data_IF_365374485943
#
_entry.id   IF_365374485943
#
_cell.length_a   1.000
_cell.length_b   1.000
_cell.length_c   1.000
_cell.angle_alpha   90.00
_cell.angle_beta   90.00
_cell.angle_gamma   90.00
#
_symmetry.space_group_name_H-M   'P 1'
#
loop_
_entity.id
_entity.type
_entity.pdbx_description
1 polymer ?
#
# COMPACT_ATOMS: atom_id res chain seq x y z
N UNK A 1 7.33 -3.38 -14.61
CA UNK A 1 7.61 -2.00 -15.42
C UNK A 1 7.17 -0.82 -15.36
N UNK A 2 7.46 0.00 -16.42
CA UNK A 2 7.25 1.69 -16.09
C UNK A 2 6.47 2.28 -17.27
N UNK A 3 5.22 2.36 -17.14
CA UNK A 3 4.67 3.25 -17.92
C UNK A 3 4.85 4.51 -17.92
N UNK A 4 4.75 5.46 -19.20
CA UNK A 4 5.42 6.93 -19.43
C UNK A 4 4.38 7.60 -20.24
N UNK A 5 3.41 8.72 -19.98
CA UNK A 5 2.38 9.54 -20.85
C UNK A 5 3.29 10.19 -21.47
N UNK A 6 4.23 10.01 -22.63
CA UNK A 6 5.11 10.86 -22.91
C UNK A 6 4.42 12.47 -24.13
N UNK A 7 3.21 11.96 -24.73
CA UNK A 7 2.46 13.19 -25.18
C UNK A 7 1.46 12.88 -25.63
N UNK A 8 0.17 13.87 -25.64
CA UNK A 8 -1.25 13.37 -26.22
C UNK A 8 -1.72 14.95 -26.53
N UNK A 9 -3.26 14.54 -27.34
CA UNK A 9 -3.43 15.53 -28.10
C UNK A 9 -5.16 15.61 -27.64
N UNK A 10 -6.09 17.28 -27.03
CA UNK A 10 -7.46 16.87 -27.31
C UNK A 10 -7.90 18.00 -28.55
N UNK A 11 -8.79 17.71 -27.58
CA UNK A 11 -10.02 18.60 -28.98
C UNK A 11 -11.04 19.24 -27.88
N UNK A 12 -10.88 20.54 -27.46
CA UNK A 12 -11.88 21.29 -26.10
C UNK A 12 -13.49 21.10 -26.89
N UNK A 13 -14.00 20.49 -28.14
CA UNK A 13 -15.31 20.06 -28.00
C UNK A 13 -15.53 19.07 -27.91
N UNK A 14 -14.41 18.10 -28.45
CA UNK A 14 -14.61 16.34 -29.12
C UNK A 14 -13.57 15.48 -28.17
N UNK A 15 -13.70 15.54 -27.06
CA UNK A 15 -12.77 14.47 -26.15
C UNK A 15 -13.11 14.84 -25.06
N UNK A 16 -13.88 13.82 -24.45
CA UNK A 16 -14.24 13.62 -23.21
C UNK A 16 -13.42 12.78 -22.53
N UNK A 17 -13.79 12.99 -20.94
CA UNK A 17 -12.89 12.08 -19.93
C UNK A 17 -12.67 10.45 -20.24
N UNK A 18 -14.08 10.06 -20.81
CA UNK A 18 -14.01 8.67 -20.87
C UNK A 18 -12.97 8.19 -22.14
N UNK A 19 -12.85 9.09 -23.43
CA UNK A 19 -12.26 9.03 -24.90
C UNK A 19 -10.51 8.60 -24.21
N UNK A 20 -9.74 9.65 -22.99
CA UNK A 20 -8.62 9.54 -22.83
C UNK A 20 -8.66 7.71 -21.96
N UNK A 21 -9.98 7.78 -21.45
CA UNK A 21 -9.36 6.24 -20.61
C UNK A 21 -9.38 4.61 -21.67
N UNK A 22 -10.21 4.55 -22.90
CA UNK A 22 -10.00 4.00 -23.82
C UNK A 22 -8.93 4.12 -24.46
N UNK A 23 -8.29 5.28 -24.75
CA UNK A 23 -6.93 5.76 -25.44
C UNK A 23 -5.92 5.17 -24.84
N UNK A 24 -5.75 4.84 -23.34
CA UNK A 24 -4.76 4.89 -22.71
C UNK A 24 -4.66 3.04 -22.69
N UNK A 25 -6.00 2.71 -22.79
CA UNK A 25 -5.92 1.05 -22.61
C UNK A 25 -5.85 0.78 -23.96
N UNK A 26 -5.66 0.90 -25.48
CA UNK A 26 -5.40 1.23 -26.52
C UNK A 26 -3.97 1.63 -26.70
N UNK A 27 -3.35 2.42 -26.01
CA UNK A 27 -1.83 2.48 -26.26
C UNK A 27 -1.38 1.27 -25.70
N UNK A 28 -1.52 1.03 -24.06
CA UNK A 28 -0.70 0.03 -23.33
C UNK A 28 -1.22 -1.18 -24.26
N UNK A 29 -2.19 -1.68 -24.80
CA UNK A 29 -2.82 -2.87 -26.26
C UNK A 29 -2.08 -2.76 -26.84
N UNK A 30 -1.65 -1.66 -27.99
CA UNK A 30 -1.05 -1.13 -29.08
C UNK A 30 0.90 -1.62 -28.71
N UNK A 31 1.91 -1.28 -27.30
CA UNK A 31 2.57 -1.36 -27.15
C UNK A 31 2.91 -3.05 -26.94
N UNK A 32 1.45 -3.67 -26.14
CA UNK A 32 2.04 -5.22 -26.06
C UNK A 32 1.75 -6.26 -27.51
N UNK A 33 1.19 -5.44 -28.58
CA UNK A 33 1.01 -5.91 -29.75
C UNK A 33 2.27 -5.81 -30.28
N UNK A 34 3.01 -4.61 -30.42
CA UNK A 34 4.29 -4.23 -30.91
C UNK A 34 6.00 -4.93 -30.17
N UNK A 35 5.71 -5.65 -29.61
CA UNK A 35 6.44 -6.26 -27.93
C UNK A 35 6.39 -7.50 -27.73
N UNK A 36 7.58 -8.48 -28.24
CA UNK A 36 7.38 -9.63 -26.82
C UNK A 36 7.46 -9.39 -25.53
N UNK A 37 6.02 -9.69 -25.12
CA UNK A 37 5.42 -9.77 -23.92
C UNK A 37 5.91 -11.31 -23.33
N UNK A 38 6.08 -11.11 -21.82
CA UNK A 38 6.99 -11.78 -21.29
C UNK A 38 6.25 -12.31 -20.11
N UNK A 39 5.75 -13.69 -19.92
CA UNK A 39 4.78 -14.24 -18.94
C UNK A 39 5.84 -14.21 -17.62
N UNK A 40 5.10 -13.45 -16.72
CA UNK A 40 5.73 -13.63 -14.79
C UNK A 40 4.74 -14.42 -14.05
N UNK A 41 5.37 -15.32 -13.12
CA UNK A 41 4.73 -15.90 -12.14
C UNK A 41 4.86 -15.62 -10.89
N UNK A 42 4.29 -16.23 -9.67
CA UNK A 42 4.91 -15.80 -8.40
C UNK A 42 5.70 -16.57 -7.69
N UNK A 43 7.30 -16.41 -7.35
CA UNK A 43 8.42 -16.97 -6.38
C UNK A 43 7.88 -16.40 -5.12
N UNK A 44 8.42 -17.78 -4.67
CA UNK A 44 8.96 -18.10 -3.28
C UNK A 44 10.03 -17.95 -2.78
N UNK A 45 10.53 -17.00 -1.86
CA UNK A 45 11.67 -16.83 -1.06
C UNK A 45 11.77 -18.08 0.04
N UNK A 46 12.59 -18.66 0.16
CA UNK A 46 12.44 -20.09 0.97
C UNK A 46 14.09 -19.74 1.85
N UNK A 47 13.46 -20.50 3.47
CA UNK A 47 14.20 -21.66 4.37
C UNK A 47 14.05 -22.46 4.17
N UNK A 48 15.05 -23.47 3.93
CA UNK A 48 14.65 -25.03 4.43
C UNK A 48 16.06 -25.84 5.23
N UNK A 49 15.62 -25.90 6.42
CA UNK A 49 16.39 -26.54 7.63
C UNK A 49 16.07 -28.61 7.31
N UNK A 50 17.49 -29.04 7.23
CA UNK A 50 17.13 -30.19 6.72
C UNK A 50 18.66 -30.95 7.02
N UNK A 51 18.76 -31.82 8.21
CA UNK A 51 19.97 -32.95 8.43
C UNK A 51 21.08 -32.41 7.00
N UNK A 52 22.54 -32.16 7.49
CA UNK A 52 23.84 -31.93 6.04
C UNK A 52 23.67 -32.95 5.51
N UNK A 53 23.83 -34.14 5.72
CA UNK A 53 24.30 -35.18 4.94
C UNK A 53 22.57 -35.49 3.63
N UNK A 54 21.64 -34.84 3.25
CA UNK A 54 20.57 -34.49 2.64
C UNK A 54 20.49 -33.03 1.86
N UNK A 55 21.22 -32.35 2.12
CA UNK A 55 21.39 -30.92 1.62
C UNK A 55 21.87 -31.36 0.09
N UNK A 56 22.59 -31.95 -0.47
CA UNK A 56 22.86 -32.03 -2.28
C UNK A 56 21.89 -32.65 -2.60
N UNK A 57 20.97 -33.48 -1.98
CA UNK A 57 19.71 -34.08 -2.52
C UNK A 57 18.56 -32.57 -2.67
N UNK A 58 19.04 -32.33 -1.44
CA UNK A 58 17.60 -30.84 -1.78
C UNK A 58 18.05 -29.94 -2.33
N UNK A 59 19.28 -29.24 -2.71
CA UNK A 59 19.12 -28.57 -3.81
C UNK A 59 19.55 -29.23 -5.11
N UNK A 60 19.78 -30.87 -5.99
CA UNK A 60 19.00 -31.53 -6.53
C UNK A 60 17.63 -31.11 -7.08
N UNK A 61 16.56 -30.97 -5.73
CA UNK A 61 15.27 -31.71 -6.55
C UNK A 61 15.01 -29.80 -6.07
N UNK A 62 15.46 -28.42 -5.30
CA UNK A 62 15.19 -27.08 -6.09
C UNK A 62 15.05 -26.62 -7.36
N UNK A 63 16.54 -27.58 -7.76
CA UNK A 63 17.16 -27.44 -9.39
C UNK A 63 16.41 -27.89 -10.27
N UNK A 64 15.48 -28.79 -10.03
CA UNK A 64 14.56 -29.83 -11.19
C UNK A 64 13.24 -28.68 -11.01
N UNK A 65 12.78 -27.92 -9.71
CA UNK A 65 12.03 -26.85 -9.55
C UNK A 65 12.35 -25.33 -10.07
N UNK A 66 13.10 -25.39 -10.89
CA UNK A 66 13.29 -24.03 -11.12
C UNK A 66 13.65 -23.37 -10.37
N UNK A 67 14.52 -23.52 -9.13
CA UNK A 67 14.80 -22.87 -8.34
C UNK A 67 16.13 -22.05 -8.29
N UNK A 68 16.63 -21.51 -7.19
CA UNK A 68 18.48 -21.59 -6.87
C UNK A 68 18.11 -21.38 -5.69
N UNK A 69 19.12 -21.89 -5.24
CA UNK A 69 19.84 -22.07 -3.36
C UNK A 69 21.36 -21.80 -3.31
N UNK A 70 21.36 -21.13 -2.29
CA UNK A 70 22.65 -21.31 -1.44
C UNK A 70 22.36 -21.82 0.34
N UNK A 71 23.60 -22.54 0.66
CA UNK A 71 23.84 -22.64 2.08
C UNK A 71 24.27 -21.49 3.04
N UNK A 72 23.17 -20.96 3.63
CA UNK A 72 23.02 -19.71 4.47
C UNK A 72 24.14 -20.37 5.55
N UNK A 73 24.12 -21.68 6.72
CA UNK A 73 24.46 -21.98 7.89
C UNK A 73 24.81 -23.60 7.61
N UNK A 74 25.77 -24.03 7.88
CA UNK A 74 26.11 -25.64 8.43
C UNK A 74 26.58 -25.79 9.80
N UNK A 75 26.90 -26.82 11.15
CA UNK A 75 27.09 -27.08 11.67
C UNK A 75 27.32 -28.25 12.30
N UNK A 76 27.10 -29.47 11.18
CA UNK A 76 27.63 -30.94 11.06
C UNK A 76 26.54 -32.03 11.20
N UNK A 77 25.53 -31.04 11.97
CA UNK A 77 24.23 -32.25 11.98
C UNK A 77 22.93 -31.16 11.19
N UNK A 78 22.76 -30.00 10.97
CA UNK A 78 21.53 -29.59 10.37
C UNK A 78 22.26 -28.25 9.34
N UNK A 79 22.12 -28.10 8.33
CA UNK A 79 22.44 -27.00 7.70
C UNK A 79 20.75 -26.36 7.24
N UNK A 80 20.85 -25.19 7.09
CA UNK A 80 20.49 -24.17 6.41
C UNK A 80 20.25 -24.13 4.86
N UNK A 81 19.37 -24.34 4.13
CA UNK A 81 19.35 -23.33 2.69
C UNK A 81 19.02 -22.56 2.58
N UNK A 82 18.89 -21.53 2.24
CA UNK A 82 18.01 -20.56 1.42
C UNK A 82 17.70 -20.25 -0.05
N UNK A 83 16.92 -19.52 -0.68
CA UNK A 83 16.87 -19.37 -1.80
C UNK A 83 15.45 -18.44 -2.51
N UNK A 84 15.21 -19.01 -3.81
CA UNK A 84 13.54 -18.45 -4.13
C UNK A 84 13.15 -19.49 -5.42
N UNK A 85 12.44 -19.66 -5.69
CA UNK A 85 11.36 -20.94 -6.48
C UNK A 85 10.31 -20.35 -6.29
N UNK A 86 9.87 -21.11 -7.94
CA UNK A 86 8.56 -20.44 -8.17
C UNK A 86 7.51 -21.15 -7.35
N UNK A 87 6.28 -20.52 -7.22
CA UNK A 87 5.28 -20.74 -6.23
C UNK A 87 4.30 -22.08 -7.09
N UNK A 88 4.52 -22.65 -8.46
CA UNK A 88 4.10 -23.61 -8.89
C UNK A 88 4.57 -24.82 -8.55
N UNK A 89 5.89 -24.76 -8.62
CA UNK A 89 6.81 -25.74 -8.58
C UNK A 89 6.87 -26.21 -6.77
N UNK A 90 7.15 -25.44 -6.12
CA UNK A 90 7.50 -25.95 -4.97
C UNK A 90 6.27 -26.92 -3.76
N UNK A 91 5.09 -26.83 -4.73
CA UNK A 91 3.65 -26.89 -3.80
C UNK A 91 3.52 -28.85 -3.48
N UNK A 92 3.74 -28.84 -2.05
CA UNK A 92 3.66 -29.93 -1.90
C UNK A 92 5.35 -30.41 -1.38
N UNK A 93 6.22 -29.32 -1.36
CA UNK A 93 7.53 -30.22 -1.63
C UNK A 93 7.97 -30.31 0.25
N UNK A 94 7.14 -29.69 0.76
CA UNK A 94 7.89 -30.05 2.47
C UNK A 94 6.83 -31.62 3.10
N UNK A 95 6.12 -32.22 2.44
CA UNK A 95 6.21 -33.22 2.08
C UNK A 95 6.70 -34.11 1.83
N UNK A 96 7.68 -34.45 0.67
CA UNK A 96 8.75 -34.77 0.41
C UNK A 96 9.83 -34.69 1.46
N UNK A 97 10.45 -33.40 1.80
CA UNK A 97 11.13 -32.79 2.87
C UNK A 97 10.95 -33.85 3.71
N UNK A 98 10.05 -33.98 4.31
CA UNK A 98 9.48 -34.53 5.69
C UNK A 98 9.75 -36.20 5.45
N UNK A 99 9.55 -36.83 4.41
CA UNK A 99 9.54 -38.30 3.78
C UNK A 99 11.24 -38.72 3.94
N UNK A 100 12.00 -37.43 2.84
CA UNK A 100 13.40 -37.91 3.31
C UNK A 100 14.20 -37.67 3.99
N UNK A 101 14.26 -36.37 5.01
CA UNK A 101 14.74 -36.56 6.39
C UNK A 101 14.34 -36.96 7.18
N UNK A 102 13.02 -37.82 7.14
CA UNK A 102 12.06 -38.45 8.60
C UNK A 102 11.90 -37.76 9.26
N UNK A 103 11.46 -36.74 9.08
CA UNK A 103 10.49 -35.34 9.58
C UNK A 103 11.43 -34.59 10.29
N UNK A 104 12.95 -34.66 10.17
CA UNK A 104 13.80 -33.76 10.87
C UNK A 104 13.69 -32.12 9.47
N UNK A 105 13.25 -32.29 8.62
CA UNK A 105 13.08 -31.21 7.72
C UNK A 105 12.32 -30.22 7.92
N UNK A 106 12.33 -29.21 7.50
CA UNK A 106 11.82 -27.83 7.82
C UNK A 106 11.54 -26.60 6.66
N UNK A 107 10.64 -26.47 5.80
CA UNK A 107 10.44 -25.44 4.63
C UNK A 107 9.51 -24.23 5.36
N UNK A 108 10.27 -23.37 5.00
CA UNK A 108 9.50 -22.22 5.21
C UNK A 108 9.31 -21.42 4.38
N UNK A 109 8.41 -20.68 3.46
CA UNK A 109 8.34 -19.94 2.17
C UNK A 109 7.55 -18.74 2.64
N UNK A 110 8.12 -17.61 1.61
CA UNK A 110 7.06 -16.23 1.89
C UNK A 110 7.52 -16.01 0.59
N UNK A 111 6.37 -14.86 -0.21
CA UNK A 111 6.13 -14.71 -1.29
C UNK A 111 7.43 -13.57 -1.27
N UNK A 112 7.95 -13.56 -2.34
CA UNK A 112 9.48 -12.93 -3.15
C UNK A 112 8.65 -11.81 -4.06
N UNK A 113 7.68 -12.07 -4.78
CA UNK A 113 7.22 -11.23 -5.81
C UNK A 113 7.16 -12.31 -6.74
N UNK A 114 6.81 -11.55 -8.23
CA UNK A 114 7.04 -12.17 -9.73
C UNK A 114 8.28 -12.02 -10.31
N UNK A 115 8.62 -13.48 -10.76
CA UNK A 115 9.56 -13.32 -11.63
C UNK A 115 9.54 -14.13 -12.79
N UNK A 116 10.31 -14.05 -14.55
CA UNK A 116 9.67 -14.55 -15.59
C UNK A 116 9.23 -15.93 -15.03
N UNK A 117 8.61 -16.40 -15.67
CA UNK A 117 7.67 -17.68 -15.73
C UNK A 117 8.94 -18.99 -16.45
N UNK A 118 9.27 -20.04 -15.94
CA UNK A 118 9.75 -20.80 -15.54
C UNK A 118 9.59 -22.05 -16.73
N UNK A 119 7.81 -21.69 -17.27
CA UNK A 119 7.85 -23.00 -18.60
C UNK A 119 6.29 -22.07 -19.19
N UNK A 120 6.82 -20.92 -20.34
CA UNK A 120 5.87 -19.80 -20.16
C UNK A 120 5.13 -20.62 -22.06
N UNK A 121 5.87 -21.47 -22.50
CA UNK A 121 5.44 -21.61 -23.69
C UNK A 121 4.38 -22.79 -23.33
N UNK A 122 4.03 -23.46 -22.12
CA UNK A 122 3.05 -24.53 -22.07
C UNK A 122 1.70 -23.54 -21.43
N UNK A 123 2.25 -23.07 -20.91
CA UNK A 123 1.65 -22.29 -20.41
C UNK A 123 0.60 -21.20 -21.34
N UNK A 124 1.52 -20.61 -21.81
CA UNK A 124 0.81 -19.63 -23.37
C UNK A 124 0.20 -20.70 -24.18
N UNK A 125 0.41 -21.88 -24.70
CA UNK A 125 -0.39 -22.52 -25.66
C UNK A 125 -1.50 -23.66 -24.75
N UNK A 126 -1.95 -23.93 -23.67
CA UNK A 126 -2.70 -23.92 -22.52
C UNK A 126 -4.29 -23.12 -22.30
N UNK A 127 -3.28 -21.92 -22.48
CA UNK A 127 -4.23 -20.64 -22.24
C UNK A 127 -5.21 -20.57 -23.49
N UNK A 128 -4.18 -20.25 -24.81
CA UNK A 128 -4.72 -20.28 -25.96
C UNK A 128 -5.13 -18.93 -26.02
N UNK A 129 -4.74 -18.27 -25.57
CA UNK A 129 -5.14 -16.40 -26.06
C UNK A 129 -5.17 -16.10 -27.30
N UNK A 130 -6.08 -15.93 -27.85
CA UNK A 130 -6.16 -14.53 -28.98
C UNK A 130 -6.10 -13.58 -28.92
N UNK A 131 -5.28 -12.86 -28.62
CA UNK A 131 -5.62 -11.15 -28.61
C UNK A 131 -6.25 -10.22 -29.52
N UNK A 132 -6.96 -11.03 -30.67
CA UNK A 132 -7.55 -10.24 -31.93
C UNK A 132 -9.13 -10.85 -31.49
N UNK A 133 -9.37 -11.37 -30.79
CA UNK A 133 -10.49 -12.09 -30.40
C UNK A 133 -11.61 -11.52 -28.88
N UNK A 134 -10.28 -10.45 -28.33
CA UNK A 134 -10.46 -9.97 -26.80
C UNK A 134 -11.50 -8.71 -27.10
N UNK A 135 -12.79 -9.26 -27.22
CA UNK A 135 -13.46 -7.43 -27.34
C UNK A 135 -13.77 -6.90 -26.30
N UNK A 136 -12.96 -7.17 -24.60
CA UNK A 136 -12.92 -6.32 -23.61
C UNK A 136 -11.77 -5.68 -23.89
N UNK A 137 -10.26 -5.98 -24.52
CA UNK A 137 -8.99 -5.52 -24.72
C UNK A 137 -8.57 -5.50 -26.38
N UNK A 138 -9.52 -5.41 -27.06
CA UNK A 138 -9.62 -5.06 -28.56
C UNK A 138 -8.19 -4.43 -29.00
N UNK A 139 -7.81 -5.13 -29.87
CA UNK A 139 -6.23 -4.48 -30.41
C UNK A 139 -5.94 -3.28 -31.37
N UNK A 140 -7.16 -3.56 -31.98
CA UNK A 140 -7.58 -2.15 -32.97
C UNK A 140 -7.28 -0.46 -32.01
N UNK A 141 -7.29 0.54 -32.86
CA UNK A 141 -7.03 1.91 -32.59
C UNK A 141 -8.57 2.55 -33.49
N UNK A 142 -9.67 3.62 -32.69
CA UNK A 142 -10.58 3.97 -33.22
C UNK A 142 -10.25 4.94 -33.42
N UNK A 143 -9.98 5.95 -34.67
CA UNK A 143 -10.09 7.17 -35.15
C UNK A 143 -10.57 7.94 -36.25
N UNK A 144 -10.85 9.28 -35.85
CA UNK A 144 -11.87 10.12 -36.60
C UNK A 144 -11.89 10.70 -37.77
N UNK A 145 -12.62 10.53 -38.81
CA UNK A 145 -12.46 11.45 -40.08
C UNK A 145 -13.48 11.81 -40.13
N UNK A 146 -13.95 13.24 -41.07
CA UNK A 146 -15.06 13.63 -41.47
C UNK A 146 -15.87 13.76 -40.79
N UNK A 147 -16.01 13.73 -39.37
CA UNK A 147 -16.66 13.37 -38.26
C UNK A 147 -17.35 12.27 -37.94
N UNK A 148 -16.85 10.70 -38.48
CA UNK A 148 -17.16 9.72 -38.35
C UNK A 148 -16.49 8.84 -37.73
N UNK A 149 -16.12 7.78 -37.12
CA UNK A 149 -15.51 7.38 -36.23
C UNK A 149 -14.94 5.92 -37.11
N UNK A 150 -13.69 5.69 -37.93
CA UNK A 150 -13.33 4.21 -38.30
C UNK A 150 -12.51 3.85 -37.44
N UNK A 151 -11.96 2.02 -37.62
CA UNK A 151 -11.39 0.96 -36.89
C UNK A 151 -10.10 0.78 -37.60
N UNK A 152 -8.69 1.30 -36.71
CA UNK A 152 -7.60 0.76 -37.60
C UNK A 152 -7.02 -0.33 -36.59
N UNK A 153 -6.59 -1.41 -37.82
CA UNK A 153 -5.91 -2.64 -37.17
C UNK A 153 -4.13 -2.11 -36.33
N UNK A 154 -4.35 -2.71 -35.57
CA UNK A 154 -2.88 -2.40 -34.81
C UNK A 154 -1.65 -1.99 -35.21
N UNK A 155 -1.37 -3.16 -36.46
CA UNK A 155 -0.05 -2.96 -37.10
C UNK A 155 -0.13 -1.92 -38.25
N UNK A 156 -1.10 -0.81 -38.06
CA UNK A 156 -1.94 0.39 -39.04
C UNK A 156 -1.67 1.70 -38.26
N UNK A 157 -1.73 1.53 -37.04
CA UNK A 157 -2.47 2.83 -36.25
C UNK A 157 -1.11 3.77 -36.17
N UNK A 158 -0.09 3.50 -36.60
CA UNK A 158 1.37 4.80 -36.31
C UNK A 158 0.84 5.25 -37.86
N UNK A 159 0.13 4.99 -38.91
CA UNK A 159 0.16 5.73 -39.98
C UNK A 159 -0.68 6.90 -40.29
N UNK A 160 -1.30 6.69 -39.07
CA UNK A 160 -2.68 7.29 -38.86
C UNK A 160 -2.93 8.68 -37.29
N UNK A 161 -1.25 8.14 -36.89
CA UNK A 161 -1.41 8.92 -35.40
C UNK A 161 -1.27 10.42 -36.06
N UNK A 162 -2.30 10.82 -35.07
CA UNK A 162 -1.56 12.75 -35.13
C UNK A 162 -0.73 13.63 -34.60
N UNK A 163 0.47 12.91 -34.42
CA UNK A 163 1.33 13.39 -33.44
C UNK A 163 2.74 11.89 -33.64
N UNK A 164 3.56 13.07 -33.49
CA UNK A 164 5.19 12.52 -33.99
C UNK A 164 5.69 11.37 -32.55
N UNK A 165 6.00 10.14 -33.24
CA UNK A 165 6.72 9.65 -32.15
C UNK A 165 7.70 9.84 -31.60
N UNK A 166 7.63 9.93 -29.78
CA UNK A 166 8.79 10.55 -28.65
C UNK A 166 10.25 9.95 -29.21
N UNK A 167 10.25 8.64 -29.91
CA UNK A 167 11.49 8.06 -30.27
C UNK A 167 12.47 8.18 -31.03
N UNK A 168 11.18 9.25 -32.32
CA UNK A 168 11.85 9.41 -33.91
C UNK A 168 12.52 10.63 -33.46
N UNK A 169 12.22 11.69 -32.18
CA UNK A 169 13.11 12.83 -31.90
C UNK A 169 14.15 12.35 -30.95
N UNK A 170 14.32 11.37 -30.56
CA UNK A 170 15.35 11.23 -29.55
C UNK A 170 16.29 11.03 -30.44
N UNK A 171 16.11 9.62 -31.86
CA UNK A 171 16.77 9.28 -32.80
C UNK A 171 17.70 10.37 -33.47
N UNK A 172 16.58 11.37 -33.85
CA UNK A 172 17.53 12.29 -34.94
C UNK A 172 18.23 13.51 -33.68
N UNK A 173 17.85 13.68 -32.37
CA UNK A 173 19.09 14.07 -31.79
C UNK A 173 19.87 13.58 -31.14
N UNK A 174 19.83 12.67 -31.14
CA UNK A 174 21.25 11.57 -31.38
C UNK A 174 22.06 11.06 -32.40
N UNK A 175 21.52 11.56 -33.68
CA UNK A 175 22.00 11.28 -35.10
C UNK A 175 22.56 12.67 -34.87
N UNK A 176 21.87 14.03 -34.34
CA UNK A 176 22.85 15.47 -34.89
C UNK A 176 23.99 15.46 -33.90
N UNK A 177 23.95 15.12 -32.65
CA UNK A 177 24.71 14.76 -31.67
C UNK A 177 26.03 14.11 -31.65
N UNK A 178 26.15 13.24 -32.16
CA UNK A 178 27.03 12.38 -33.28
C UNK A 178 27.72 12.83 -34.31
N UNK A 179 27.06 13.47 -34.96
CA UNK A 179 27.65 14.52 -35.95
C UNK A 179 28.83 15.71 -35.98
N UNK A 180 28.28 16.26 -34.66
CA UNK A 180 29.36 17.13 -33.92
C UNK A 180 30.33 16.92 -32.84
N UNK A 181 31.05 15.77 -32.88
CA UNK A 181 31.58 14.97 -32.51
C UNK A 181 32.95 15.12 -31.76
N UNK A 182 33.06 14.80 -30.67
CA UNK A 182 33.99 14.00 -29.89
C UNK A 182 34.73 15.24 -28.49
N UNK A 183 34.04 15.34 -27.66
CA UNK A 183 34.53 15.22 -26.47
C UNK A 183 34.44 13.91 -25.63
N UNK A 184 35.29 13.41 -25.08
CA UNK A 184 34.67 12.27 -23.87
C UNK A 184 35.94 12.27 -22.84
N UNK A 185 35.09 12.20 -21.62
CA UNK A 185 35.60 12.23 -20.00
C UNK A 185 34.22 12.87 -19.09
N UNK A 186 34.37 11.40 -18.44
CA UNK A 186 33.79 12.01 -16.70
C UNK A 186 32.49 12.66 -16.69
N UNK A 187 31.44 11.87 -16.13
CA UNK A 187 30.36 12.47 -15.55
C UNK A 187 30.37 12.97 -14.14
N UNK A 188 30.77 14.82 -14.53
CA UNK A 188 30.37 15.79 -13.37
C UNK A 188 29.48 15.69 -13.12
N UNK A 189 29.43 15.31 -11.22
CA UNK A 189 28.68 15.98 -9.93
C UNK A 189 28.08 17.19 -10.63
N UNK A 190 26.80 17.86 -10.79
CA UNK A 190 26.51 19.24 -10.28
C UNK A 190 26.71 19.27 -9.23
N UNK A 191 27.53 20.55 -8.83
CA UNK A 191 27.64 20.98 -7.02
C UNK A 191 26.33 21.65 -6.64
N UNK A 192 26.42 22.23 -5.40
CA UNK A 192 25.04 22.64 -5.09
C UNK A 192 24.89 24.13 -5.09
N UNK A 193 26.17 25.21 -5.61
CA UNK A 193 26.21 26.57 -5.53
C UNK A 193 24.85 26.78 -6.79
N UNK A 194 25.02 25.46 -8.23
CA UNK A 194 24.19 25.91 -9.35
C UNK A 194 22.81 26.00 -8.95
N UNK A 195 22.36 25.21 -8.09
CA UNK A 195 20.70 25.30 -7.94
C UNK A 195 20.16 26.56 -7.06
N UNK A 196 21.10 26.64 -6.28
CA UNK A 196 20.87 28.21 -5.66
C UNK A 196 21.03 28.94 -6.39
N UNK A 197 22.11 29.48 -7.33
CA UNK A 197 21.67 30.47 -8.54
C UNK A 197 20.44 30.33 -8.81
N UNK A 198 19.86 29.61 -9.56
CA UNK A 198 18.57 29.06 -9.82
C UNK A 198 17.30 29.30 -9.09
N UNK A 199 17.68 28.93 -7.91
CA UNK A 199 16.59 29.40 -6.58
C UNK A 199 15.81 30.80 -6.39
N UNK A 200 17.53 31.75 -5.94
CA UNK A 200 17.55 32.96 -6.29
C UNK A 200 17.00 33.72 -7.30
N UNK A 201 16.98 33.74 -8.02
CA UNK A 201 16.17 33.99 -9.55
C UNK A 201 14.72 34.21 -9.68
N UNK A 202 13.78 33.28 -9.20
CA UNK A 202 12.49 33.03 -9.10
C UNK A 202 11.41 33.84 -7.88
N UNK A 203 12.17 33.44 -6.86
CA UNK A 203 11.31 34.13 -5.31
C UNK A 203 10.94 35.64 -5.29
N UNK A 204 11.23 36.39 -5.81
CA UNK A 204 10.98 37.99 -5.66
C UNK A 204 10.10 39.15 -6.39
N UNK A 205 9.31 37.96 -7.49
CA UNK A 205 8.46 38.83 -8.44
C UNK A 205 6.86 38.98 -7.94
N UNK A 206 6.86 40.04 -7.90
CA UNK A 206 5.12 40.85 -7.30
C UNK A 206 4.42 40.25 -6.44
N UNK A 207 4.37 41.30 -5.11
CA UNK A 207 3.31 41.57 -4.00
C UNK A 207 2.36 42.48 -4.82
N UNK A 208 1.15 42.12 -4.95
CA UNK A 208 0.01 42.83 -5.63
C UNK A 208 -1.29 42.44 -5.89
N UNK A 209 -1.87 42.88 -4.57
CA UNK A 209 -3.48 43.48 -4.59
C UNK A 209 -4.72 42.03 -5.62
N UNK A 210 -5.10 41.10 -4.82
CA UNK A 210 -6.13 40.77 -4.67
C UNK A 210 -7.49 41.22 -5.35
N UNK A 211 -8.05 40.46 -5.97
CA UNK A 211 -9.96 39.81 -5.88
C UNK A 211 -9.95 38.71 -6.09
N UNK A 212 -11.29 38.11 -5.59
CA UNK A 212 -11.47 37.14 -4.91
C UNK A 212 -12.45 36.12 -5.95
N UNK A 213 -11.92 34.77 -6.54
CA UNK A 213 -12.93 33.82 -6.60
C UNK A 213 -11.93 32.20 -6.07
N UNK A 214 -12.42 31.10 -6.19
CA UNK A 214 -12.14 29.90 -5.79
C UNK A 214 -11.15 29.19 -6.56
N UNK A 215 -10.01 28.61 -6.11
CA UNK A 215 -9.12 27.92 -6.73
C UNK A 215 -9.02 26.23 -6.14
N UNK A 216 -9.06 25.22 -7.23
CA UNK A 216 -9.07 24.42 -6.46
C UNK A 216 -7.62 23.66 -5.99
N UNK A 217 -7.48 22.73 -5.39
CA UNK A 217 -6.25 22.11 -4.84
C UNK A 217 -5.67 21.33 -5.86
N UNK A 218 -4.04 20.94 -6.14
CA UNK A 218 -3.59 20.55 -7.40
C UNK A 218 -4.03 18.65 -7.40
N UNK A 219 -3.99 18.36 -8.71
CA UNK A 219 -4.14 16.89 -9.00
C UNK A 219 -3.07 15.93 -8.41
N UNK A 220 -3.08 15.66 -7.34
CA UNK A 220 -1.96 14.55 -6.75
C UNK A 220 -2.35 13.23 -5.52
N UNK A 221 -4.04 14.09 -4.75
CA UNK A 221 -4.87 13.58 -3.98
C UNK A 221 -5.49 12.81 -4.59
N UNK A 222 -5.61 12.53 -5.40
CA UNK A 222 -6.89 11.98 -5.96
C UNK A 222 -7.70 10.45 -6.50
N UNK A 223 -6.32 9.67 -6.55
CA UNK A 223 -6.38 8.33 -7.73
C UNK A 223 -7.08 7.24 -6.81
N UNK A 224 -7.66 7.29 -5.71
CA UNK A 224 -8.62 6.32 -5.07
C UNK A 224 -9.57 7.09 -4.54
N UNK A 225 -10.49 6.99 -5.05
CA UNK A 225 -12.29 6.51 -4.68
C UNK A 225 -12.98 7.01 -5.78
N UNK A 226 -14.28 6.16 -5.64
CA UNK A 226 -14.96 5.74 -6.97
C UNK A 226 -16.50 7.06 -7.37
N UNK A 227 -17.31 6.81 -7.97
CA UNK A 227 -18.45 5.80 -7.90
C UNK A 227 -18.89 5.51 -9.02
N UNK A 228 -19.60 4.37 -9.53
CA UNK A 228 -20.48 3.98 -10.38
C UNK A 228 -21.36 4.35 -11.65
N UNK A 229 -22.23 4.09 -12.61
CA UNK A 229 -22.93 2.90 -12.53
C UNK A 229 -23.17 2.68 -14.10
N UNK A 230 -24.38 1.54 -14.82
CA UNK A 230 -25.05 0.99 -14.57
C UNK A 230 -25.17 -0.60 -15.48
N UNK A 231 -25.26 -1.64 -14.91
CA UNK A 231 -25.43 -2.52 -13.74
C UNK A 231 -25.78 -3.82 -14.20
N UNK A 232 -24.81 -4.64 -13.00
CA UNK A 232 -25.65 -5.90 -12.98
C UNK A 232 -25.96 -6.49 -11.82
N UNK A 233 -26.97 -7.23 -10.99
CA UNK A 233 -27.36 -7.03 -9.78
C UNK A 233 -26.42 -8.44 -8.98
N UNK A 234 -25.42 -7.48 -8.18
CA UNK A 234 -24.57 -8.29 -7.06
C UNK A 234 -24.58 -7.23 -5.64
N UNK A 235 -25.12 -8.11 -4.29
CA UNK A 235 -24.92 -7.24 -3.38
C UNK A 235 -23.35 -6.71 -2.53
N UNK A 236 -22.82 -5.31 -2.97
CA UNK A 236 -21.68 -5.23 -2.40
C UNK A 236 -22.09 -4.60 -1.36
N UNK A 237 -21.90 -5.43 -0.20
CA UNK A 237 -21.87 -4.99 1.67
C UNK A 237 -20.47 -3.97 1.69
N UNK A 238 -20.52 -2.87 2.34
CA UNK A 238 -19.50 -2.02 2.56
C UNK A 238 -19.06 -2.37 3.76
N UNK A 239 -18.16 -3.59 3.95
CA UNK A 239 -17.42 -4.00 4.88
C UNK A 239 -16.80 -2.90 6.19
N UNK A 240 -17.26 -3.00 6.93
CA UNK A 240 -16.83 -2.62 8.47
C UNK A 240 -15.64 -2.64 8.66
N UNK A 241 -14.80 -1.27 9.17
CA UNK A 241 -13.17 -1.57 9.47
C UNK A 241 -13.04 -1.64 10.88
N UNK A 242 -12.66 -2.88 11.05
CA UNK A 242 -11.68 -3.03 12.57
C UNK A 242 -10.16 -3.16 12.74
N UNK A 243 -9.79 -2.57 13.74
CA UNK A 243 -8.23 -2.51 14.16
C UNK A 243 -7.57 -3.15 15.61
N UNK A 244 -6.95 -4.57 14.77
CA UNK A 244 -7.21 -5.04 16.77
C UNK A 244 -5.37 -4.23 16.73
N UNK A 245 -5.20 -4.40 18.10
CA UNK A 245 -3.88 -3.96 18.58
C UNK A 245 -3.52 -4.81 19.47
N UNK A 246 -2.06 -5.44 19.24
CA UNK A 246 -1.28 -5.82 20.64
C UNK A 246 -0.91 -4.64 21.45
N UNK A 247 -1.65 -4.64 22.60
CA UNK A 247 -1.19 -3.98 23.29
C UNK A 247 0.03 -3.39 24.19
N UNK A 248 0.97 -4.76 24.40
CA UNK A 248 2.04 -5.06 25.00
C UNK A 248 3.16 -4.86 23.94
N UNK A 249 2.88 -5.16 22.46
CA UNK A 249 3.99 -4.77 21.47
C UNK A 249 4.23 -3.24 21.02
N UNK A 250 2.80 -2.43 21.31
CA UNK A 250 2.50 -1.34 20.99
C UNK A 250 3.70 -0.44 22.08
N UNK A 251 3.13 -0.98 23.68
CA UNK A 251 3.88 -0.50 24.61
C UNK A 251 5.17 -0.31 24.48
N UNK A 252 6.20 -1.99 24.20
CA UNK A 252 7.42 -1.72 24.41
C UNK A 252 8.56 -0.95 22.93
N UNK A 253 7.43 -1.05 21.93
CA UNK A 253 7.53 -0.01 20.62
C UNK A 253 8.05 1.14 21.06
N UNK A 254 6.90 2.36 22.12
CA UNK A 254 7.05 3.66 21.87
C UNK A 254 7.89 3.26 23.30
N UNK A 255 8.50 4.65 22.81
CA UNK A 255 9.68 4.92 24.26
C UNK A 255 8.73 6.07 25.19
N UNK A 256 7.42 6.42 25.02
CA UNK A 256 7.07 7.44 25.93
C UNK A 256 5.92 6.29 26.68
N UNK A 257 5.57 5.12 26.59
CA UNK A 257 4.94 4.08 27.16
C UNK A 257 5.56 3.27 27.52
N UNK A 258 6.98 2.99 27.21
CA UNK A 258 7.80 2.20 27.60
C UNK A 258 8.64 2.85 29.10
N UNK A 259 8.81 3.90 29.00
CA UNK A 259 9.25 4.43 30.33
C UNK A 259 7.89 4.44 31.49
N UNK A 260 7.03 4.96 31.23
CA UNK A 260 6.10 4.88 32.05
C UNK A 260 5.55 3.46 32.10
N UNK A 261 5.59 2.10 31.50
CA UNK A 261 5.62 0.72 31.57
C UNK A 261 6.54 0.27 32.77
N UNK A 262 8.34 0.41 32.73
CA UNK A 262 8.99 0.42 33.50
C UNK A 262 9.28 1.20 34.62
N UNK A 263 7.90 2.18 35.09
CA UNK A 263 7.69 2.61 36.25
C UNK A 263 6.53 1.91 36.68
N UNK A 264 5.23 1.93 36.60
CA UNK A 264 4.05 1.62 36.29
C UNK A 264 3.15 1.42 34.89
N UNK A 265 3.03 -0.61 34.90
CA UNK A 265 2.41 -0.94 34.15
C UNK A 265 0.93 -0.57 33.67
N UNK A 266 0.12 -0.13 34.80
CA UNK A 266 -1.08 -0.03 34.51
C UNK A 266 -1.35 1.96 34.00
N UNK A 267 -0.11 2.49 34.30
CA UNK A 267 -0.27 4.03 34.19
C UNK A 267 -0.06 3.74 32.43
N UNK A 268 0.77 3.10 31.83
CA UNK A 268 1.01 2.63 30.35
C UNK A 268 -0.28 2.30 29.87
N UNK A 269 -0.71 1.01 30.34
CA UNK A 269 -1.93 0.78 29.69
C UNK A 269 -2.73 1.48 29.19
N UNK A 270 -3.10 2.65 30.62
CA UNK A 270 -4.22 3.63 30.54
C UNK A 270 -4.13 4.59 29.65
N UNK A 271 -2.69 4.79 29.58
CA UNK A 271 -2.65 6.08 28.53
C UNK A 271 -2.62 5.62 26.94
N UNK A 272 -2.01 4.22 26.93
CA UNK A 272 -2.40 3.38 25.45
C UNK A 272 -3.43 3.72 25.08
N UNK A 273 -4.55 3.61 25.89
CA UNK A 273 -6.16 3.09 25.67
C UNK A 273 -6.81 4.32 25.40
N UNK A 274 -6.01 5.36 26.03
CA UNK A 274 -6.42 6.76 25.87
C UNK A 274 -5.98 7.39 24.17
N UNK A 275 -4.91 7.11 24.02
CA UNK A 275 -4.46 7.51 22.89
C UNK A 275 -5.28 6.96 21.54
N UNK A 276 -5.45 5.63 22.06
CA UNK A 276 -6.12 4.86 20.71
C UNK A 276 -7.85 5.42 20.89
N UNK A 277 -8.39 5.14 21.92
CA UNK A 277 -9.66 5.91 22.09
C UNK A 277 -10.12 7.59 21.63
N UNK A 278 -8.94 8.27 21.42
CA UNK A 278 -8.79 9.80 21.13
C UNK A 278 -8.67 9.27 19.21
N UNK A 279 -7.45 8.21 18.83
CA UNK A 279 -7.63 7.78 17.69
C UNK A 279 -8.67 7.18 16.52
N UNK A 280 -9.76 6.37 17.59
CA UNK A 280 -10.72 6.29 16.82
C UNK A 280 -12.06 7.53 17.22
N UNK A 281 -11.82 8.47 17.58
CA UNK A 281 -12.38 9.74 17.58
C UNK A 281 -12.29 10.38 16.31
N UNK A 282 -10.90 10.11 15.22
CA UNK A 282 -10.71 11.01 14.33
C UNK A 282 -10.96 9.96 13.25
N UNK A 283 -10.29 8.57 13.43
CA UNK A 283 -10.74 7.59 12.03
C UNK A 283 -11.98 6.95 12.35
N UNK A 284 -12.60 6.39 11.63
CA UNK A 284 -13.78 5.51 11.71
C UNK A 284 -13.52 3.85 11.31
N UNK A 285 -12.72 3.50 11.88
CA UNK A 285 -12.22 1.77 12.50
C UNK A 285 -13.11 1.88 13.80
N UNK A 286 -13.26 0.16 14.09
CA UNK A 286 -13.65 -0.41 15.02
C UNK A 286 -12.41 -0.77 15.20
N UNK A 287 -11.47 -0.15 17.05
CA UNK A 287 -10.03 -0.82 17.80
C UNK A 287 -10.70 -1.40 19.03
N UNK A 288 -9.69 -2.69 18.70
CA UNK A 288 -10.09 -4.33 19.82
C UNK A 288 -8.71 -3.77 20.53
N UNK A 289 -7.86 -3.46 21.28
CA UNK A 289 -6.52 -3.65 22.21
C UNK A 289 -6.86 -4.99 23.10
N UNK A 290 -5.93 -5.85 22.48
CA UNK A 290 -5.51 -7.03 23.04
C UNK A 290 -4.56 -7.03 24.66
N UNK A 291 -4.21 -7.28 25.55
CA UNK A 291 -3.50 -7.24 26.60
C UNK A 291 -3.11 -8.48 27.07
N UNK A 292 -2.18 -9.79 26.93
CA UNK A 292 -1.56 -10.76 27.49
C UNK A 292 -2.54 -10.68 29.36
N UNK A 293 -3.00 -11.89 29.73
CA UNK A 293 -2.91 -11.83 30.97
C UNK A 293 -1.67 -12.18 31.70
N UNK A 294 -0.55 -12.42 30.94
CA UNK A 294 0.76 -12.78 31.34
C UNK A 294 1.44 -12.14 32.95
N UNK A 295 0.45 -11.09 33.09
CA UNK A 295 1.27 -10.44 34.31
C UNK A 295 0.27 -10.18 35.41
N UNK A 296 -1.20 -10.14 35.39
CA UNK A 296 -2.10 -10.27 36.35
C UNK A 296 -3.09 -11.07 36.52
N UNK A 297 -2.74 -12.00 37.71
CA UNK A 297 -3.68 -12.69 38.43
C UNK A 297 -4.99 -12.81 38.35
N UNK A 298 -5.69 -13.76 38.25
CA UNK A 298 -7.02 -13.81 38.50
C UNK A 298 -8.26 -13.53 37.79
N UNK A 299 -7.82 -13.14 36.89
CA UNK A 299 -8.86 -12.21 35.48
C UNK A 299 -9.44 -13.88 34.57
N UNK A 300 -11.20 -13.29 34.68
CA UNK A 300 -11.59 -14.22 33.59
C UNK A 300 -11.38 -13.41 31.89
N UNK A 301 -11.92 -13.77 31.29
CA UNK A 301 -12.18 -13.09 29.80
C UNK A 301 -13.33 -11.55 30.18
N UNK A 302 -12.49 -10.34 30.42
CA UNK A 302 -12.93 -9.24 30.14
C UNK A 302 -13.03 -8.64 29.27
N UNK A 303 -14.20 -8.02 28.42
CA UNK A 303 -14.39 -7.16 27.72
C UNK A 303 -14.99 -5.55 28.24
N UNK A 304 -13.85 -4.77 28.33
CA UNK A 304 -14.04 -3.85 29.03
C UNK A 304 -14.46 -2.77 27.59
N UNK A 305 -15.61 -2.21 27.58
CA UNK A 305 -15.22 -0.97 26.91
C UNK A 305 -15.10 0.30 27.18
N UNK A 306 -14.09 0.73 26.88
CA UNK A 306 -13.55 1.67 27.55
C UNK A 306 -13.55 3.19 26.36
N UNK A 307 -14.36 4.13 26.63
CA UNK A 307 -14.78 5.30 25.82
C UNK A 307 -15.93 4.64 24.78
N UNK A 308 -15.05 4.76 24.06
CA UNK A 308 -15.34 3.86 22.67
C UNK A 308 -14.55 2.95 21.89
N UNK A 309 -14.19 2.48 22.46
CA UNK A 309 -12.77 1.01 21.71
C UNK A 309 -13.37 -0.21 23.07
N UNK A 310 -12.74 -1.45 22.04
CA UNK A 310 -12.89 -2.50 23.09
C UNK A 310 -11.43 -3.09 23.76
N UNK A 311 -11.57 -3.02 25.05
CA UNK A 311 -10.51 -3.77 25.52
C UNK A 311 -10.54 -5.13 26.32
N UNK A 312 -9.62 -5.73 25.71
CA UNK A 312 -9.91 -7.33 26.02
C UNK A 312 -8.66 -8.12 26.45
N UNK A 313 -8.61 -8.29 27.88
CA UNK A 313 -7.87 -9.47 28.49
C UNK A 313 -7.89 -10.84 27.93
N UNK A 314 -6.76 -11.53 27.54
CA UNK A 314 -6.58 -12.96 27.02
C UNK A 314 -6.97 -13.61 28.06
N UNK A 315 -6.90 -14.97 28.29
CA UNK A 315 -6.26 -15.94 29.32
C UNK A 315 -4.97 -16.23 29.85
N UNK A 316 -4.80 -16.73 30.67
CA UNK A 316 -3.29 -17.24 31.34
C UNK A 316 -2.87 -18.37 30.17
N UNK A 317 -3.58 -18.82 29.67
CA UNK A 317 -2.61 -19.88 28.48
C UNK A 317 -3.40 -19.80 27.18
N UNK A 318 -3.46 -17.85 26.34
CA UNK A 318 -3.79 -17.69 25.28
C UNK A 318 -2.83 -16.53 25.39
N UNK A 319 -2.14 -16.21 24.22
CA UNK A 319 -1.63 -15.08 23.62
C UNK A 319 -2.58 -14.15 23.40
N UNK A 320 -1.84 -12.88 23.43
CA UNK A 320 -2.49 -11.77 22.20
C UNK A 320 -2.87 -11.95 20.62
N UNK A 321 -1.34 -12.74 20.48
CA UNK A 321 -1.04 -13.31 19.03
C UNK A 321 -2.01 -14.10 18.48
N UNK A 322 -2.45 -15.21 19.72
CA UNK A 322 -3.24 -16.51 19.52
C UNK A 322 -5.00 -15.57 19.31
N UNK A 323 -5.30 -14.78 19.92
CA UNK A 323 -6.37 -13.99 20.26
C UNK A 323 -6.48 -12.89 18.95
N UNK A 324 -5.63 -12.01 18.77
CA UNK A 324 -5.49 -11.12 17.27
C UNK A 324 -5.23 -12.45 15.68
N UNK A 325 -5.20 -13.36 15.81
CA UNK A 325 -5.24 -14.36 14.63
C UNK A 325 -6.13 -14.89 14.71
N UNK A 326 -7.22 -15.50 15.66
CA UNK A 326 -8.46 -16.23 15.57
C UNK A 326 -9.26 -14.92 15.11
N UNK A 327 -9.20 -13.77 15.94
CA UNK A 327 -10.10 -12.57 15.23
C UNK A 327 -9.99 -12.38 13.82
N UNK A 328 -8.97 -11.97 13.15
CA UNK A 328 -8.55 -12.26 11.84
C UNK A 328 -8.88 -13.70 11.02
N UNK A 329 -9.08 -14.69 11.17
CA UNK A 329 -9.26 -15.90 11.04
C UNK A 329 -11.25 -15.99 10.73
N UNK A 330 -11.44 -15.42 11.93
CA UNK A 330 -13.14 -15.86 11.95
C UNK A 330 -13.68 -15.16 10.78
N UNK A 331 -12.91 -13.73 10.97
CA UNK A 331 -13.79 -12.21 10.55
C UNK A 331 -13.33 -11.46 9.31
N UNK A 332 -12.11 -12.18 8.89
CA UNK A 332 -11.47 -11.51 7.40
C UNK A 332 -12.82 -11.47 6.24
N UNK A 333 -13.02 -12.52 6.14
CA UNK A 333 -13.76 -12.76 5.25
C UNK A 333 -15.55 -11.61 4.99
N UNK A 334 -16.00 -11.29 6.27
CA UNK A 334 -16.80 -10.28 6.58
C UNK A 334 -16.49 -8.82 6.94
N UNK A 335 -15.02 -8.45 7.65
CA UNK A 335 -14.64 -7.10 7.86
C UNK A 335 -14.15 -7.18 7.02
N UNK A 336 -12.83 -5.26 6.80
CA UNK A 336 -11.70 -5.17 6.49
C UNK A 336 -11.16 -4.75 7.46
N UNK A 337 -9.73 -6.02 8.21
CA UNK A 337 -9.29 -5.99 9.52
C UNK A 337 -7.91 -5.04 9.15
N UNK A 338 -7.35 -4.09 9.81
CA UNK A 338 -5.57 -3.94 9.82
C UNK A 338 -5.39 -4.37 10.98
N UNK A 339 -4.00 -5.29 11.59
CA UNK A 339 -3.49 -5.36 12.70
C UNK A 339 -2.79 -4.28 12.85
N UNK A 340 -2.20 -3.98 14.16
CA UNK A 340 -1.14 -3.03 14.12
C UNK A 340 -0.14 -3.88 15.06
N UNK A 341 0.86 -4.22 14.94
CA UNK A 341 2.07 -5.50 15.39
C UNK A 341 3.27 -4.93 15.00
N UNK A 342 4.35 -4.98 15.48
CA UNK A 342 5.82 -5.15 15.05
C UNK A 342 6.27 -6.76 15.65
N UNK A 343 5.91 -7.80 15.81
CA UNK A 343 5.78 -9.17 16.17
C UNK A 343 6.15 -9.49 14.47
N UNK A 344 6.61 -9.94 13.84
CA UNK A 344 7.19 -11.23 13.32
C UNK A 344 6.42 -11.92 12.79
N UNK A 345 6.05 -12.83 13.97
CA UNK A 345 5.28 -14.22 13.95
C UNK A 345 3.95 -14.00 13.51
N UNK A 346 3.32 -12.61 14.45
CA UNK A 346 2.40 -12.12 13.27
C UNK A 346 1.60 -11.77 12.60
N UNK A 347 3.16 -10.68 11.48
CA UNK A 347 3.00 -10.63 10.40
C UNK A 347 2.52 -11.56 9.47
N UNK A 348 3.76 -12.78 9.57
CA UNK A 348 3.61 -13.57 8.59
C UNK A 348 2.09 -14.06 8.54
N UNK A 349 1.22 -14.19 10.08
CA UNK A 349 0.08 -15.02 9.82
C UNK A 349 -0.97 -14.04 9.29
N UNK A 350 -0.69 -12.94 10.19
CA UNK A 350 -2.20 -11.69 9.36
C UNK A 350 -1.81 -11.69 7.94
N UNK A 351 -0.90 -11.63 7.49
CA UNK A 351 -0.99 -11.79 5.56
C UNK A 351 -1.82 -13.09 5.12
N UNK A 352 -1.44 -13.70 5.83
CA UNK A 352 -1.86 -15.12 5.07
C UNK A 352 -3.70 -15.26 5.20
N UNK A 353 -4.26 -14.28 5.67
CA UNK A 353 -5.74 -14.19 5.57
C UNK A 353 -6.22 -12.72 5.17
N UNK A 354 -5.54 -11.95 4.50
CA UNK A 354 -5.70 -11.36 3.59
C UNK A 354 -6.11 -9.85 4.20
N UNK A 355 -5.46 -9.56 5.78
CA UNK A 355 -5.71 -8.76 6.58
C UNK A 355 -4.61 -7.81 6.06
N UNK A 356 -5.07 -6.76 6.49
CA UNK A 356 -3.83 -5.61 6.63
C UNK A 356 -2.50 -5.54 7.43
N UNK A 357 -1.44 -5.04 7.36
CA UNK A 357 -1.25 -4.86 8.46
C UNK A 357 -0.39 -3.29 8.82
N UNK A 358 -0.08 -2.91 9.93
CA UNK A 358 0.51 -1.83 10.44
C UNK A 358 1.53 -2.07 11.45
N UNK A 359 3.04 -1.48 11.59
CA UNK A 359 3.56 -1.68 12.33
C UNK A 359 3.81 -0.81 13.71
N UNK A 360 4.00 -0.54 14.78
CA UNK A 360 3.94 0.21 15.56
C UNK A 360 4.32 1.93 15.19
N UNK A 361 5.52 1.74 14.60
CA UNK A 361 5.67 3.12 14.15
C UNK A 361 5.03 3.46 13.38
N UNK A 362 4.42 2.87 12.41
CA UNK A 362 3.49 3.42 11.54
C UNK A 362 2.13 3.96 12.25
N UNK A 363 1.35 2.98 12.92
CA UNK A 363 0.39 3.42 13.84
C UNK A 363 0.55 4.63 14.40
N UNK A 364 2.01 4.92 15.05
CA UNK A 364 2.18 5.88 16.03
C UNK A 364 2.47 7.37 14.92
N UNK A 365 3.03 7.25 13.98
CA UNK A 365 2.97 8.34 12.71
C UNK A 365 1.93 8.82 12.13
N UNK A 366 1.12 7.58 12.06
CA UNK A 366 -0.81 7.87 11.73
C UNK A 366 -1.24 8.57 13.15
N UNK A 367 -1.48 8.38 13.99
CA UNK A 367 -2.28 8.77 15.09
C UNK A 367 -1.29 10.08 15.41
N UNK A 368 -0.15 10.49 15.06
CA UNK A 368 0.78 11.76 15.29
C UNK A 368 0.23 13.22 14.07
N UNK A 369 0.20 12.34 12.88
CA UNK A 369 -0.46 12.94 12.15
C UNK A 369 -1.58 13.15 12.04
N UNK A 370 -2.52 12.24 12.00
CA UNK A 370 -4.16 12.23 12.64
C UNK A 370 -4.19 13.69 13.85
N UNK A 371 -3.54 13.67 14.66
CA UNK A 371 -3.32 14.69 15.64
C UNK A 371 -3.08 16.22 14.98
N UNK A 372 -2.27 16.00 14.56
CA UNK A 372 -1.59 17.42 13.53
C UNK A 372 -2.88 17.69 12.82
N UNK A 373 -3.32 16.99 11.83
CA UNK A 373 -4.47 17.47 10.79
C UNK A 373 -5.58 18.30 11.56
N UNK A 374 -5.70 17.28 12.79
CA UNK A 374 -7.04 17.93 13.50
C UNK A 374 -6.78 19.07 14.54
N UNK A 375 -5.43 19.38 14.60
CA UNK A 375 -5.14 20.81 15.63
C UNK A 375 -5.35 21.74 14.27
N UNK A 376 -4.60 21.40 13.14
CA UNK A 376 -4.57 22.26 12.38
C UNK A 376 -6.35 22.62 12.04
N UNK A 377 -6.73 21.74 12.16
CA UNK A 377 -8.54 21.97 11.38
C UNK A 377 -9.13 22.61 12.40
N UNK A 378 -8.93 22.48 13.77
CA UNK A 378 -9.29 23.26 15.15
C UNK A 378 -8.59 24.86 14.54
N UNK A 379 -7.68 25.01 14.72
CA UNK A 379 -6.74 26.43 13.86
C UNK A 379 -7.40 27.03 13.41
N UNK A 380 -7.41 26.20 12.04
CA UNK A 380 -8.05 27.08 11.05
C UNK A 380 -9.50 27.73 11.50
N UNK A 381 -10.30 26.88 12.19
CA UNK A 381 -11.79 27.04 12.95
C UNK A 381 -11.31 28.20 13.84
N UNK A 382 -11.06 28.08 14.97
CA UNK A 382 -10.50 29.42 16.06
C UNK A 382 -10.11 31.06 14.92
N UNK A 383 -9.39 30.53 14.61
CA UNK A 383 -8.36 31.43 13.35
C UNK A 383 -9.74 32.42 12.39
N UNK A 384 -10.80 31.49 12.47
CA UNK A 384 -11.73 32.03 11.72
C UNK A 384 -12.97 32.74 12.39
N UNK A 385 -12.76 31.52 13.63
CA UNK A 385 -14.18 32.51 14.69
C UNK A 385 -13.82 32.83 15.86
N UNK A 386 -13.27 34.07 15.95
CA UNK A 386 -13.24 34.33 17.69
C UNK A 386 -14.81 34.13 18.06
N UNK A 387 -15.36 33.81 17.92
CA UNK A 387 -16.91 33.16 18.21
C UNK A 387 -17.05 33.41 20.14
N UNK A 388 -16.96 34.76 20.74
CA UNK A 388 -17.03 35.31 21.85
C UNK A 388 -17.77 34.50 22.78
N UNK A 389 -17.55 34.23 24.29
CA UNK A 389 -18.68 33.27 24.56
C UNK A 389 -19.91 33.96 24.80
N UNK A 390 -20.34 34.85 24.39
CA UNK A 390 -21.42 35.50 24.08
C UNK A 390 -22.23 35.34 22.71
N UNK A 391 -21.96 35.23 22.34
CA UNK A 391 -22.45 35.08 21.08
C UNK A 391 -23.00 33.41 20.34
N UNK A 392 -22.99 32.60 21.65
CA UNK A 392 -23.24 31.36 21.76
C UNK A 392 -24.76 31.64 22.52
N UNK A 393 -24.52 32.38 23.43
CA UNK A 393 -25.53 32.64 24.91
C UNK A 393 -27.07 33.57 23.67
N UNK A 394 -28.40 32.73 24.20
CA UNK A 394 -29.44 33.46 23.67
C UNK A 394 -29.90 34.55 24.94
N UNK A 395 -30.48 35.67 23.49
CA UNK A 395 -30.70 36.93 24.47
C UNK A 395 -31.36 37.02 25.45
N UNK A 396 -32.20 35.94 26.38
CA UNK A 396 -32.17 36.36 27.30
C UNK A 396 -31.46 35.53 28.57
N UNK A 397 -30.05 35.23 28.40
CA UNK A 397 -29.09 34.29 28.69
C UNK A 397 -28.34 35.86 28.60
N UNK A 398 -27.80 36.80 27.81
CA UNK A 398 -27.44 38.11 27.30
C UNK A 398 -27.70 38.96 28.63
N UNK A 399 -28.96 39.20 28.54
CA UNK A 399 -29.80 40.28 29.24
C UNK A 399 -29.57 39.57 30.69
N UNK A 400 -29.94 38.37 31.20
CA UNK A 400 -29.72 38.12 32.57
C UNK A 400 -28.07 38.23 33.27
N UNK A 401 -27.23 37.89 32.09
CA UNK A 401 -25.29 38.50 32.78
C UNK A 401 -25.16 39.61 32.60
N UNK A 402 -26.11 40.79 32.01
CA UNK A 402 -26.06 42.19 32.10
C UNK A 402 -26.69 42.52 33.15
N UNK A 403 -27.41 42.30 33.63
CA UNK A 403 -28.01 42.62 34.91
C UNK A 403 -28.18 41.71 36.12
N UNK A 404 -26.79 40.84 36.24
CA UNK A 404 -26.09 40.80 37.27
C UNK A 404 -25.27 41.54 37.69
N UNK A 405 -24.47 41.78 36.42
CA UNK A 405 -23.29 43.04 36.60
C UNK A 405 -23.38 44.17 36.38
N UNK A 406 -24.55 44.18 36.70
CA UNK A 406 -24.89 45.81 37.53
C UNK A 406 -25.69 45.89 38.52
N UNK A 407 -25.46 44.63 39.07
CA UNK A 407 -26.05 44.49 40.73
C UNK A 407 -24.83 44.45 41.67
N UNK A 408 -23.72 44.53 41.55
CA UNK A 408 -22.39 45.47 41.97
C UNK A 408 -21.69 46.57 41.32
#
# INVERSE_FOLDING_TARGET
MKITLVSGRAHNKHTEGGDFREATWRAVRQGLMETQSVLLEPYYSFQLELPEKMVGRAMTDIDKMNGTSEIAHSDGDMAILVGSAPVSTMRNYQKEVIAYTKGNGRLFCSLKGYEQCHNPEEIIESIGYDPERDLSNPTSSVFCAQGSGFVVPWYEVKNYMHLEGYFQQRESLLEQSLQNGKAYIEESFISTEEIDEIMNKTFYANQGNKSAWKKRKTAAESYYKPVNEVSVTNQYTVKEKYLPVDGYNIIHAWPELKELMDENMDAARMQLIDILSNYQGIKRFKIIVVFDAYRVQGYREEMENYNNIHVVYTKEAQTADQYIEKFAHDNHKKYNIVVATSDGLQQIIVWGEGCTLLSARELKAEIQEANKNLREEYGKIQGSNRNYLEDSLSLEAKQQMKDLIKKE
#
